data_IF_832308504754
#
_entry.id   IF_832308504754
#
_cell.length_a   1.000
_cell.length_b   1.000
_cell.length_c   1.000
_cell.angle_alpha   90.00
_cell.angle_beta   90.00
_cell.angle_gamma   90.00
#
_symmetry.space_group_name_H-M   'P 1'
#
loop_
_entity.id
_entity.type
_entity.pdbx_description
1 polymer ?
#
# COMPACT_ATOMS: atom_id res chain seq x y z
N UNK A 1 41.71 -44.19 10.33
CA UNK A 1 41.47 -45.36 10.73
C UNK A 1 40.22 -46.17 11.13
N UNK A 2 40.39 -46.95 9.72
CA UNK A 2 39.81 -48.08 10.48
C UNK A 2 38.19 -48.28 9.59
N UNK A 3 38.01 -48.97 8.19
CA UNK A 3 37.89 -50.36 8.20
C UNK A 3 36.84 -51.25 8.55
N UNK A 4 36.07 -51.96 7.70
CA UNK A 4 35.88 -53.26 8.15
C UNK A 4 34.76 -53.38 8.67
N UNK A 5 33.68 -54.33 7.82
CA UNK A 5 34.02 -55.57 7.24
C UNK A 5 32.44 -55.96 6.70
N UNK A 6 31.89 -56.29 5.84
CA UNK A 6 32.02 -57.39 5.20
C UNK A 6 30.92 -58.68 5.80
N UNK A 7 30.29 -59.14 4.83
CA UNK A 7 29.80 -61.05 4.08
C UNK A 7 28.54 -61.12 4.90
N UNK A 8 27.34 -61.28 3.87
CA UNK A 8 27.78 -62.97 3.30
C UNK A 8 26.01 -63.51 4.02
N UNK A 9 24.91 -63.46 3.11
CA UNK A 9 24.95 -64.81 2.25
C UNK A 9 23.66 -65.15 1.62
N UNK A 10 23.62 -65.09 0.13
CA UNK A 10 23.71 -66.72 -0.48
C UNK A 10 22.68 -67.71 0.00
N UNK A 11 21.53 -67.56 -1.38
CA UNK A 11 21.26 -68.89 -2.26
C UNK A 11 20.37 -69.42 -1.39
N UNK A 12 19.47 -69.90 -2.71
CA UNK A 12 18.45 -70.80 -2.40
C UNK A 12 17.36 -71.20 -3.47
N UNK A 13 18.37 -71.54 -4.73
CA UNK A 13 17.35 -72.53 -6.07
C UNK A 13 16.70 -73.39 -5.32
N UNK A 14 15.61 -73.04 -5.99
CA UNK A 14 14.02 -74.26 -5.64
C UNK A 14 13.55 -74.94 -7.15
N UNK A 15 14.24 -75.49 -7.97
CA UNK A 15 13.87 -75.74 -9.42
C UNK A 15 12.94 -77.68 -8.67
N UNK A 16 11.85 -77.16 -9.08
CA UNK A 16 10.71 -78.64 -9.08
C UNK A 16 10.60 -79.25 -10.27
N UNK A 17 11.05 -80.66 -10.57
CA UNK A 17 10.83 -81.32 -11.65
C UNK A 17 9.56 -81.64 -12.15
N UNK A 18 9.15 -82.54 -13.28
CA UNK A 18 8.02 -82.39 -14.25
C UNK A 18 7.56 -84.08 -13.62
N UNK A 19 6.36 -83.91 -13.40
CA UNK A 19 5.52 -85.32 -13.27
C UNK A 19 4.74 -85.99 -14.71
N UNK A 20 4.71 -86.92 -14.81
CA UNK A 20 4.88 -88.55 -15.90
C UNK A 20 3.44 -88.05 -16.16
N UNK A 21 3.00 -88.58 -17.87
CA UNK A 21 2.03 -88.75 -18.11
C UNK A 21 1.55 -90.11 -18.19
N UNK A 22 0.52 -90.26 -17.69
CA UNK A 22 -0.15 -91.71 -17.74
C UNK A 22 -1.43 -92.21 -18.79
N UNK A 23 -1.28 -93.42 -19.38
CA UNK A 23 -1.87 -93.35 -20.34
C UNK A 23 -3.49 -93.01 -20.63
N UNK A 24 -3.98 -93.13 -22.01
CA UNK A 24 -4.96 -92.81 -22.45
C UNK A 24 -5.94 -94.08 -22.58
N UNK A 25 -7.18 -93.39 -21.63
CA UNK A 25 -7.92 -94.27 -21.79
C UNK A 25 -9.57 -93.76 -23.12
N UNK A 26 -9.70 -94.96 -24.07
CA UNK A 26 -10.78 -94.91 -24.73
C UNK A 26 -11.77 -94.70 -24.27
N UNK A 27 -12.75 -93.69 -24.56
CA UNK A 27 -14.24 -93.74 -24.41
C UNK A 27 -14.61 -93.51 -25.39
N UNK A 28 -16.26 -94.44 -26.16
CA UNK A 28 -17.19 -94.88 -26.89
C UNK A 28 -17.69 -93.17 -27.63
N UNK A 29 -17.10 -93.62 -28.87
CA UNK A 29 -18.49 -92.12 -29.95
C UNK A 29 -19.71 -92.77 -29.73
N UNK A 30 -20.65 -91.81 -29.31
CA UNK A 30 -22.29 -91.39 -29.57
C UNK A 30 -22.47 -90.25 -30.97
N UNK A 31 -23.76 -91.00 -31.18
CA UNK A 31 -23.94 -90.50 -32.87
C UNK A 31 -24.00 -89.35 -32.72
N UNK A 32 -23.51 -88.08 -33.86
CA UNK A 32 -23.75 -87.12 -34.05
C UNK A 32 -25.04 -86.82 -34.82
N UNK A 33 -25.88 -86.23 -34.44
CA UNK A 33 -27.26 -85.62 -34.75
C UNK A 33 -27.24 -84.48 -35.72
N UNK A 34 -27.04 -84.62 -37.20
CA UNK A 34 -27.27 -83.56 -38.16
C UNK A 34 -28.43 -82.44 -37.41
N UNK A 35 -28.36 -81.61 -37.30
CA UNK A 35 -29.61 -80.13 -37.02
C UNK A 35 -29.04 -79.72 -38.53
N UNK A 36 -29.64 -79.81 -39.52
CA UNK A 36 -29.67 -78.80 -40.55
C UNK A 36 -30.31 -77.35 -40.12
N UNK A 37 -29.71 -76.77 -39.88
CA UNK A 37 -30.58 -75.42 -39.45
C UNK A 37 -30.69 -74.58 -41.02
N UNK A 38 -31.53 -74.23 -40.89
CA UNK A 38 -32.28 -73.45 -42.19
C UNK A 38 -31.75 -72.37 -42.65
N UNK A 39 -31.35 -71.89 -43.45
CA UNK A 39 -30.07 -70.93 -44.24
C UNK A 39 -31.25 -69.39 -43.75
N UNK A 40 -32.22 -69.13 -43.56
CA UNK A 40 -32.98 -68.42 -42.97
C UNK A 40 -32.38 -67.42 -41.67
N UNK A 41 -31.87 -68.26 -40.70
CA UNK A 41 -31.56 -67.53 -39.72
C UNK A 41 -29.68 -66.95 -39.81
N UNK A 42 -29.33 -67.86 -40.67
CA UNK A 42 -27.87 -66.89 -40.97
C UNK A 42 -27.62 -65.69 -41.64
N UNK A 43 -28.90 -65.16 -42.69
CA UNK A 43 -29.60 -64.11 -43.24
C UNK A 43 -29.60 -62.92 -42.02
N UNK A 44 -30.59 -63.61 -41.72
CA UNK A 44 -31.38 -62.38 -40.09
C UNK A 44 -30.36 -62.09 -39.34
N UNK A 45 -29.07 -62.99 -38.97
CA UNK A 45 -28.05 -62.65 -38.01
C UNK A 45 -27.21 -62.19 -38.91
N UNK A 46 -26.94 -62.06 -39.62
CA UNK A 46 -25.78 -61.27 -41.04
C UNK A 46 -26.66 -59.65 -41.00
N UNK A 47 -27.64 -59.82 -41.51
CA UNK A 47 -28.46 -58.39 -41.46
C UNK A 47 -28.59 -58.07 -40.40
N UNK A 48 -28.69 -58.31 -38.97
CA UNK A 48 -29.01 -57.81 -37.55
C UNK A 48 -27.54 -56.97 -37.18
N UNK A 49 -26.25 -57.94 -37.68
CA UNK A 49 -25.06 -57.51 -37.55
C UNK A 49 -25.02 -56.29 -38.18
N UNK A 50 -25.05 -55.88 -39.35
CA UNK A 50 -25.01 -55.24 -39.93
C UNK A 50 -25.56 -53.71 -40.18
N UNK A 51 -26.73 -53.92 -39.60
CA UNK A 51 -27.86 -52.80 -38.60
C UNK A 51 -27.46 -52.05 -37.93
N UNK A 52 -26.68 -52.94 -37.03
CA UNK A 52 -26.05 -52.58 -35.90
C UNK A 52 -24.56 -51.72 -35.77
N UNK A 53 -24.07 -52.26 -36.73
CA UNK A 53 -22.50 -52.06 -37.41
C UNK A 53 -22.63 -50.26 -37.77
N UNK A 54 -24.49 -50.86 -38.69
CA UNK A 54 -24.40 -49.74 -39.73
C UNK A 54 -24.88 -48.31 -38.02
N UNK A 55 -25.64 -48.99 -37.73
CA UNK A 55 -26.02 -48.22 -36.92
C UNK A 55 -24.62 -47.19 -35.60
N UNK A 56 -23.85 -48.04 -35.24
CA UNK A 56 -22.75 -47.46 -34.83
C UNK A 56 -22.08 -46.31 -35.33
N UNK A 57 -21.40 -47.04 -36.22
CA UNK A 57 -20.99 -45.86 -37.29
C UNK A 57 -21.76 -44.87 -38.02
N UNK A 58 -22.69 -44.94 -38.40
CA UNK A 58 -23.05 -44.11 -39.00
C UNK A 58 -24.21 -43.10 -38.68
N UNK A 59 -24.59 -43.58 -37.24
CA UNK A 59 -25.76 -43.09 -36.44
C UNK A 59 -24.82 -41.51 -36.14
N UNK A 60 -24.10 -41.71 -35.39
CA UNK A 60 -23.38 -40.90 -35.17
C UNK A 60 -22.95 -39.39 -35.91
N UNK A 61 -22.56 -40.27 -37.65
CA UNK A 61 -22.20 -39.08 -38.38
C UNK A 61 -23.13 -38.14 -38.90
N UNK A 62 -24.50 -39.51 -39.22
CA UNK A 62 -26.12 -38.76 -39.36
C UNK A 62 -26.65 -37.70 -38.54
N UNK A 63 -26.13 -38.02 -37.34
CA UNK A 63 -26.37 -37.04 -36.11
C UNK A 63 -25.83 -35.68 -36.44
N UNK A 64 -24.31 -36.19 -36.57
CA UNK A 64 -23.66 -34.76 -37.07
C UNK A 64 -24.06 -33.92 -38.44
N UNK A 65 -24.48 -34.50 -39.10
CA UNK A 65 -25.39 -33.91 -40.38
C UNK A 65 -26.30 -33.22 -40.08
N UNK A 66 -26.95 -33.74 -39.28
CA UNK A 66 -28.69 -33.08 -38.68
C UNK A 66 -28.90 -32.27 -37.65
N UNK A 67 -27.28 -31.56 -37.17
CA UNK A 67 -27.13 -30.77 -36.25
C UNK A 67 -27.39 -29.85 -37.29
N UNK A 68 -28.41 -28.53 -36.64
CA UNK A 68 -28.45 -27.46 -37.73
C UNK A 68 -27.34 -26.46 -37.51
N UNK A 69 -26.33 -26.00 -38.49
CA UNK A 69 -25.21 -25.08 -38.59
C UNK A 69 -25.58 -24.15 -37.37
N UNK A 70 -24.51 -23.88 -36.72
CA UNK A 70 -24.63 -22.58 -35.42
C UNK A 70 -25.11 -21.89 -36.22
N UNK A 71 -26.12 -20.47 -35.40
CA UNK A 71 -26.61 -19.46 -36.02
C UNK A 71 -25.27 -18.77 -36.37
N UNK A 72 -25.50 -18.00 -37.91
CA UNK A 72 -24.63 -17.07 -38.65
C UNK A 72 -25.06 -16.01 -36.84
N UNK A 73 -23.73 -14.93 -36.83
CA UNK A 73 -23.93 -14.22 -36.38
C UNK A 73 -23.38 -13.75 -34.77
N UNK A 74 -22.99 -15.52 -34.12
CA UNK A 74 -21.98 -16.01 -33.25
C UNK A 74 -21.03 -16.73 -33.32
N UNK A 75 -20.25 -16.26 -32.24
CA UNK A 75 -18.94 -16.66 -32.14
C UNK A 75 -18.75 -17.66 -31.12
N UNK A 76 -18.32 -19.21 -31.31
CA UNK A 76 -18.36 -20.08 -30.25
C UNK A 76 -16.76 -20.26 -29.80
N UNK A 77 -16.46 -20.37 -28.28
CA UNK A 77 -15.16 -21.01 -28.15
C UNK A 77 -15.03 -21.33 -26.26
N UNK A 78 -14.55 -22.06 -26.17
CA UNK A 78 -13.92 -22.44 -24.77
C UNK A 78 -12.96 -21.98 -24.35
N UNK A 79 -12.94 -22.08 -23.25
CA UNK A 79 -12.07 -21.41 -22.73
C UNK A 79 -12.48 -22.02 -20.78
N UNK A 80 -11.54 -21.26 -20.00
CA UNK A 80 -11.40 -21.30 -18.30
C UNK A 80 -11.75 -19.91 -17.93
N UNK A 81 -12.70 -20.51 -16.58
CA UNK A 81 -12.54 -19.17 -16.11
C UNK A 81 -11.63 -18.85 -15.37
N UNK A 82 -11.24 -17.74 -15.53
CA UNK A 82 -9.86 -16.86 -14.75
C UNK A 82 -10.13 -15.79 -13.91
N UNK A 83 -9.46 -15.62 -12.53
CA UNK A 83 -9.73 -13.98 -11.43
C UNK A 83 -8.37 -13.46 -11.85
N UNK A 84 -8.37 -12.62 -11.58
CA UNK A 84 -7.21 -11.31 -11.16
C UNK A 84 -6.99 -11.54 -9.66
N UNK A 85 -5.71 -12.53 -9.63
CA UNK A 85 -5.17 -13.17 -8.62
C UNK A 85 -4.16 -11.92 -8.24
N UNK A 86 -4.75 -12.03 -6.72
CA UNK A 86 -3.43 -11.03 -6.00
C UNK A 86 -2.81 -11.57 -5.30
N UNK A 87 -1.05 -11.95 -4.69
CA UNK A 87 -0.10 -12.90 -4.09
C UNK A 87 -0.31 -11.44 -2.92
N UNK A 88 0.13 -11.92 -1.66
CA UNK A 88 0.55 -11.16 -0.46
C UNK A 88 1.64 -11.48 -0.28
N UNK A 89 2.52 -10.72 -0.14
CA UNK A 89 4.01 -10.74 0.18
C UNK A 89 4.48 -10.22 1.54
N UNK A 90 5.34 -10.53 2.82
CA UNK A 90 5.47 -9.28 3.36
C UNK A 90 6.46 -8.56 3.11
N UNK A 91 6.87 -7.27 4.05
CA UNK A 91 7.62 -6.27 3.09
C UNK A 91 8.82 -6.95 4.26
N UNK A 92 8.97 -7.17 5.16
CA UNK A 92 10.20 -7.75 6.08
C UNK A 92 10.07 -8.94 6.36
N UNK A 93 11.21 -9.73 6.93
CA UNK A 93 11.04 -11.39 7.44
C UNK A 93 11.13 -11.05 8.84
N UNK A 94 9.77 -12.01 9.16
CA UNK A 94 9.20 -11.87 10.57
C UNK A 94 8.83 -13.17 11.21
N UNK A 95 8.80 -13.83 11.82
CA UNK A 95 7.89 -15.11 12.87
C UNK A 95 6.31 -15.00 12.47
N UNK A 96 5.55 -15.88 12.12
CA UNK A 96 4.37 -15.42 11.70
C UNK A 96 3.79 -16.07 13.24
N UNK A 97 2.78 -15.11 14.03
CA UNK A 97 2.36 -15.27 15.15
C UNK A 97 0.97 -15.67 14.98
N UNK A 98 0.45 -15.01 14.38
CA UNK A 98 -0.93 -15.55 14.33
C UNK A 98 -1.83 -15.47 12.72
N UNK A 99 -2.63 -16.67 12.32
CA UNK A 99 -3.28 -16.53 11.20
C UNK A 99 -4.85 -16.32 11.63
N UNK A 100 -5.53 -15.19 10.91
CA UNK A 100 -6.97 -14.68 11.17
C UNK A 100 -7.45 -15.83 9.97
N UNK A 101 -7.28 -15.82 8.92
CA UNK A 101 -8.16 -17.06 7.95
C UNK A 101 -7.41 -17.72 7.09
N UNK A 102 -8.60 -18.63 7.14
CA UNK A 102 -8.11 -19.86 6.27
C UNK A 102 -8.24 -19.94 4.86
N UNK A 103 -7.78 -20.81 4.07
CA UNK A 103 -8.15 -21.16 2.38
C UNK A 103 -9.48 -21.14 1.88
N UNK A 104 -9.97 -20.16 1.33
CA UNK A 104 -11.57 -20.65 1.14
C UNK A 104 -12.49 -19.30 1.62
N UNK A 105 -12.18 -19.06 2.83
CA UNK A 105 -12.74 -17.65 3.06
C UNK A 105 -12.95 -16.79 2.25
N UNK A 106 -14.05 -15.79 2.68
CA UNK A 106 -14.33 -14.24 2.10
C UNK A 106 -13.22 -13.41 2.82
N UNK A 107 -12.99 -12.37 2.38
CA UNK A 107 -11.91 -11.34 2.82
C UNK A 107 -12.49 -10.10 2.62
N UNK A 108 -12.39 -9.14 3.05
CA UNK A 108 -12.56 -7.41 3.07
C UNK A 108 -11.64 -6.57 2.75
N UNK A 109 -11.18 -5.63 1.97
CA UNK A 109 -10.14 -4.96 1.50
C UNK A 109 -10.08 -4.16 3.30
N UNK A 110 -8.12 -4.17 3.12
CA UNK A 110 -7.92 -3.77 5.19
C UNK A 110 -8.48 -4.53 5.93
N UNK A 111 -8.89 -5.65 5.48
CA UNK A 111 -8.70 -6.87 6.71
C UNK A 111 -7.34 -7.48 7.20
N UNK A 112 -7.40 -7.21 8.48
CA UNK A 112 -6.26 -8.41 8.79
C UNK A 112 -5.91 -9.54 8.81
N UNK A 113 -5.49 -10.59 7.68
CA UNK A 113 -4.67 -11.85 7.21
C UNK A 113 -3.95 -12.62 8.02
N UNK A 114 -3.31 -11.99 8.48
CA UNK A 114 -1.80 -12.41 9.35
C UNK A 114 -1.39 -11.21 10.26
N UNK A 115 -0.71 -11.63 11.41
CA UNK A 115 0.22 -10.73 12.41
C UNK A 115 1.45 -11.66 12.26
N UNK A 116 2.62 -10.89 11.77
CA UNK A 116 3.59 -11.36 11.81
C UNK A 116 4.58 -10.84 13.81
N UNK A 117 5.31 -11.27 13.90
CA UNK A 117 5.61 -10.80 15.64
C UNK A 117 6.77 -9.22 15.19
N UNK A 118 6.01 -8.25 15.47
CA UNK A 118 6.30 -7.27 15.44
C UNK A 118 6.76 -6.43 17.05
N UNK A 119 7.26 -7.17 18.03
CA UNK A 119 7.64 -6.95 19.38
C UNK A 119 9.01 -5.97 19.41
N UNK A 120 9.68 -6.24 18.50
CA UNK A 120 11.08 -5.13 18.66
C UNK A 120 10.65 -4.34 17.80
N UNK A 121 10.00 -3.77 16.68
CA UNK A 121 9.37 -3.12 16.33
C UNK A 121 8.78 -2.01 16.94
N UNK A 122 8.04 -2.45 17.72
CA UNK A 122 6.80 -2.00 18.89
C UNK A 122 8.15 -0.92 19.44
N UNK A 123 9.07 -1.83 20.40
CA UNK A 123 9.97 -1.54 21.33
C UNK A 123 10.70 -0.23 20.54
N UNK A 124 11.10 0.03 19.23
CA UNK A 124 12.12 1.00 18.36
C UNK A 124 10.60 1.95 18.07
N UNK A 125 9.39 1.76 18.68
CA UNK A 125 8.22 2.62 18.33
C UNK A 125 8.74 3.65 20.01
N UNK A 126 7.96 2.53 20.45
CA UNK A 126 8.08 3.09 22.12
C UNK A 126 9.49 3.99 22.66
N UNK A 127 10.56 3.63 21.77
CA UNK A 127 11.98 4.15 22.31
C UNK A 127 11.52 6.11 21.56
N UNK A 128 11.46 5.62 20.09
CA UNK A 128 11.31 7.03 19.23
C UNK A 128 9.82 8.00 20.31
N UNK A 129 9.01 7.59 20.33
CA UNK A 129 7.73 7.83 20.82
C UNK A 129 8.30 8.82 22.59
N UNK A 130 9.31 7.98 23.24
CA UNK A 130 9.45 8.54 24.35
C UNK A 130 10.57 9.90 24.22
N UNK A 131 11.35 10.26 22.91
CA UNK A 131 12.64 10.48 22.55
C UNK A 131 11.54 12.21 22.41
N UNK A 132 10.81 12.06 21.12
CA UNK A 132 9.85 12.83 20.87
C UNK A 132 8.80 13.45 22.39
N UNK A 133 8.76 12.60 23.29
CA UNK A 133 7.88 13.23 24.57
C UNK A 133 9.34 14.01 25.17
N UNK A 134 10.30 13.70 25.70
CA UNK A 134 11.81 14.31 26.49
C UNK A 134 11.82 15.59 25.34
N UNK A 135 11.85 15.97 24.32
CA UNK A 135 12.29 16.86 23.03
C UNK A 135 10.92 17.73 23.51
N UNK A 136 9.61 17.30 23.46
CA UNK A 136 8.69 18.08 23.53
C UNK A 136 8.06 18.92 24.87
N UNK A 137 8.68 18.66 25.90
CA UNK A 137 9.10 19.14 27.26
C UNK A 137 10.62 19.80 27.44
N UNK A 138 11.17 19.63 27.24
CA UNK A 138 12.71 20.86 26.89
C UNK A 138 11.97 21.74 26.01
N UNK A 139 11.02 21.78 25.02
CA UNK A 139 10.81 23.11 23.99
C UNK A 139 9.88 23.49 24.72
N UNK A 140 8.69 22.95 25.72
CA UNK A 140 7.95 23.71 26.95
C UNK A 140 8.76 24.50 27.66
N UNK A 141 9.84 23.75 28.11
CA UNK A 141 10.56 24.34 29.29
C UNK A 141 11.63 25.38 28.67
N UNK A 142 11.96 25.65 27.69
CA UNK A 142 11.91 26.51 26.85
C UNK A 142 11.50 27.86 26.66
N UNK A 143 10.60 27.35 26.00
CA UNK A 143 9.29 28.42 25.61
C UNK A 143 8.66 29.06 27.06
N UNK A 144 8.44 28.95 28.31
CA UNK A 144 8.30 28.95 29.45
C UNK A 144 9.36 30.12 29.87
N UNK A 145 10.63 29.36 29.45
CA UNK A 145 12.09 30.61 30.17
C UNK A 145 12.23 31.75 28.91
N UNK A 146 12.01 31.91 28.08
CA UNK A 146 11.63 32.87 27.15
C UNK A 146 10.67 33.55 27.49
N UNK A 147 9.79 33.42 27.78
CA UNK A 147 8.31 34.40 27.78
C UNK A 147 8.69 35.01 29.05
N UNK A 148 9.28 34.41 30.10
CA UNK A 148 9.49 34.67 31.81
C UNK A 148 10.80 36.02 31.43
N UNK A 149 12.11 35.74 30.25
CA UNK A 149 12.72 36.63 29.93
C UNK A 149 12.64 37.65 29.45
N UNK A 150 11.60 37.32 28.24
CA UNK A 150 11.17 38.46 28.18
C UNK A 150 10.15 39.01 28.50
N UNK A 151 9.38 39.37 29.53
CA UNK A 151 8.95 40.07 30.50
C UNK A 151 9.59 40.45 31.36
N UNK A 152 10.80 40.43 31.78
CA UNK A 152 12.18 40.72 32.55
C UNK A 152 12.71 41.94 32.16
N UNK A 153 13.06 41.69 30.55
CA UNK A 153 13.73 42.51 29.77
C UNK A 153 13.18 43.69 29.22
N UNK A 154 12.02 43.44 29.24
CA UNK A 154 11.12 44.30 28.78
C UNK A 154 10.96 45.55 30.05
N UNK A 155 10.46 44.82 31.30
CA UNK A 155 10.32 45.63 32.57
C UNK A 155 11.59 46.80 32.43
N UNK A 156 12.67 45.78 32.62
CA UNK A 156 14.10 46.55 32.82
C UNK A 156 14.11 47.85 31.98
N UNK A 157 14.12 47.52 30.33
CA UNK A 157 13.74 48.63 29.29
C UNK A 157 13.01 49.74 29.76
N UNK A 158 11.83 49.41 30.40
CA UNK A 158 10.62 50.41 30.69
C UNK A 158 11.30 51.38 31.80
N UNK A 159 11.69 50.85 32.70
CA UNK A 159 12.33 50.97 33.98
C UNK A 159 13.20 52.10 33.15
N UNK A 160 14.51 52.09 32.74
CA UNK A 160 15.83 52.59 32.54
C UNK A 160 15.27 53.56 31.59
N UNK A 161 14.05 53.44 30.37
CA UNK A 161 13.62 54.42 29.50
C UNK A 161 12.49 55.73 30.23
N UNK A 162 12.10 55.36 31.38
CA UNK A 162 11.62 56.40 32.45
C UNK A 162 12.57 57.15 33.24
N UNK A 163 13.10 56.19 33.80
CA UNK A 163 14.68 57.22 34.34
C UNK A 163 14.63 57.95 33.74
N UNK A 164 15.66 57.92 32.17
CA UNK A 164 16.11 58.63 31.42
C UNK A 164 15.22 59.47 30.79
N UNK A 165 14.05 59.30 31.16
CA UNK A 165 13.13 60.69 30.46
C UNK A 165 12.81 61.66 32.02
N UNK A 166 12.95 61.47 33.16
CA UNK A 166 12.99 61.69 34.30
C UNK A 166 14.55 63.23 34.81
N UNK A 167 15.79 62.18 34.18
CA UNK A 167 16.87 62.84 34.09
C UNK A 167 16.87 63.86 32.86
N UNK A 168 16.14 63.72 32.08
CA UNK A 168 16.07 64.51 30.80
C UNK A 168 15.21 65.44 31.15
N UNK A 169 14.10 65.64 32.06
CA UNK A 169 13.18 66.67 32.56
C UNK A 169 13.99 67.62 33.40
N UNK A 170 14.59 67.23 34.49
CA UNK A 170 15.82 67.32 35.21
C UNK A 170 16.66 68.26 34.45
N UNK A 171 17.07 68.02 33.71
CA UNK A 171 18.20 68.95 32.83
C UNK A 171 17.47 70.03 32.10
N UNK A 172 16.28 70.10 31.44
CA UNK A 172 15.80 70.51 30.83
C UNK A 172 15.57 71.92 31.78
N UNK A 173 14.89 71.48 33.36
CA UNK A 173 14.53 72.68 34.31
C UNK A 173 15.67 73.37 34.73
N UNK A 174 16.87 72.58 34.56
CA UNK A 174 18.31 73.16 35.43
C UNK A 174 18.88 74.03 34.29
N UNK A 175 18.48 73.58 32.57
CA UNK A 175 19.03 74.90 31.76
C UNK A 175 18.18 75.94 31.88
N UNK A 176 16.50 75.86 31.95
CA UNK A 176 16.18 77.07 31.98
C UNK A 176 16.13 78.06 33.23
N UNK A 177 16.60 77.51 34.44
CA UNK A 177 17.03 78.28 35.66
C UNK A 177 18.36 78.95 35.08
N UNK A 178 19.07 78.09 34.48
CA UNK A 178 20.46 78.67 34.13
C UNK A 178 20.22 79.95 33.37
N UNK A 179 19.30 80.01 32.24
CA UNK A 179 19.29 80.76 31.60
C UNK A 179 18.94 82.11 32.16
N UNK A 180 17.74 81.94 33.06
CA UNK A 180 17.49 83.03 33.87
C UNK A 180 18.29 83.53 34.84
N UNK A 181 18.86 82.60 35.63
CA UNK A 181 20.64 83.41 36.64
C UNK A 181 21.48 84.44 35.17
N UNK A 182 21.82 83.35 34.13
CA UNK A 182 22.55 84.47 33.40
C UNK A 182 21.60 85.80 32.87
N UNK A 183 20.57 86.09 32.70
CA UNK A 183 19.65 86.81 32.13
C UNK A 183 20.25 88.22 33.39
N UNK A 184 20.00 87.50 34.74
CA UNK A 184 20.50 88.19 36.02
C UNK A 184 21.01 88.63 35.90
N UNK A 185 22.39 88.38 36.27
CA UNK A 185 23.94 88.25 36.68
C UNK A 185 23.95 89.65 34.83
N UNK A 186 23.59 89.20 33.68
CA UNK A 186 24.04 90.32 32.81
C UNK A 186 23.34 91.74 33.12
N UNK A 187 22.03 90.85 33.57
CA UNK A 187 21.66 92.54 33.96
C UNK A 187 21.90 93.51 35.46
N UNK A 188 22.36 92.97 36.55
CA UNK A 188 23.22 92.96 37.57
C UNK A 188 24.43 93.72 36.71
N UNK A 189 25.22 93.21 36.27
CA UNK A 189 26.93 93.40 35.89
C UNK A 189 26.42 94.89 35.10
N UNK A 190 25.14 95.32 34.41
CA UNK A 190 25.03 96.25 33.33
C UNK A 190 24.76 97.50 34.43
N UNK A 191 23.74 97.52 35.83
CA UNK A 191 23.37 97.87 36.46
C UNK A 191 24.53 98.72 37.28
N UNK A 192 25.30 97.69 37.88
CA UNK A 192 26.60 97.86 38.44
C UNK A 192 27.36 99.67 37.71
N UNK A 193 27.59 98.68 36.37
CA UNK A 193 28.79 100.11 35.60
C UNK A 193 28.05 100.95 35.44
N UNK A 194 26.33 101.26 36.03
CA UNK A 194 25.51 102.54 35.83
C UNK A 194 25.53 103.13 37.20
N UNK A 195 26.47 102.45 38.39
CA UNK A 195 26.64 102.42 39.89
C UNK A 195 24.74 102.96 40.58
N UNK A 196 23.82 102.09 39.66
CA UNK A 196 22.80 101.93 40.28
C UNK A 196 22.41 100.64 41.38
N UNK A 197 23.09 100.03 41.07
CA UNK A 197 23.09 98.77 42.58
C UNK A 197 24.54 98.92 43.66
N UNK A 198 24.87 98.03 44.48
CA UNK A 198 25.66 97.52 45.38
C UNK A 198 26.46 96.61 44.39
N UNK A 199 27.21 96.93 44.53
CA UNK A 199 28.64 95.67 43.95
C UNK A 199 28.16 94.37 44.36
N UNK A 200 27.78 94.02 45.68
CA UNK A 200 27.71 93.04 46.75
C UNK A 200 26.45 92.24 46.17
N UNK A 201 25.65 92.83 45.60
CA UNK A 201 23.83 92.41 44.88
C UNK A 201 24.65 91.89 43.31
N UNK A 202 25.72 92.61 42.59
CA UNK A 202 26.17 92.05 41.43
C UNK A 202 26.87 90.66 41.70
N UNK A 203 27.60 90.59 42.23
CA UNK A 203 28.15 89.02 42.92
C UNK A 203 27.39 88.01 43.62
N UNK A 204 26.30 88.58 44.14
CA UNK A 204 25.53 87.41 44.58
C UNK A 204 25.18 86.83 43.48
N UNK A 205 24.42 87.72 41.97
CA UNK A 205 23.88 87.01 40.41
C UNK A 205 24.80 86.60 40.02
N UNK A 206 26.10 86.88 39.84
CA UNK A 206 27.17 85.95 39.20
C UNK A 206 27.43 84.68 40.26
N UNK A 207 27.38 84.85 41.36
CA UNK A 207 27.28 83.29 42.22
C UNK A 207 26.31 82.54 41.90
N UNK A 208 24.78 83.13 41.58
CA UNK A 208 23.58 82.31 41.06
C UNK A 208 23.90 82.17 40.06
N UNK A 209 24.46 82.10 38.92
CA UNK A 209 24.77 81.85 37.69
C UNK A 209 25.97 80.93 37.60
N UNK A 210 26.47 80.91 38.81
CA UNK A 210 27.39 79.72 38.42
C UNK A 210 26.97 78.42 38.85
N UNK A 211 26.41 78.98 40.21
CA UNK A 211 25.40 77.53 40.79
C UNK A 211 24.38 76.63 40.29
N UNK A 212 24.21 78.04 39.03
CA UNK A 212 22.83 77.13 38.08
C UNK A 212 23.83 76.43 37.15
N UNK A 213 24.19 77.16 36.28
CA UNK A 213 25.75 76.29 35.36
C UNK A 213 26.19 75.12 35.95
N UNK A 214 26.83 74.80 37.04
CA UNK A 214 27.08 73.95 38.11
C UNK A 214 25.87 72.50 37.79
N UNK A 215 24.65 73.21 38.14
CA UNK A 215 23.41 72.27 38.04
C UNK A 215 23.35 72.05 37.13
N UNK A 216 23.56 72.42 35.82
CA UNK A 216 23.32 71.88 34.30
C UNK A 216 24.13 70.84 33.96
N UNK A 217 25.81 71.10 34.74
CA UNK A 217 26.44 69.90 34.47
C UNK A 217 26.05 69.12 34.79
N UNK A 218 25.70 68.69 35.99
CA UNK A 218 25.25 67.69 37.17
C UNK A 218 24.01 66.61 36.61
N UNK A 219 22.96 67.70 35.94
CA UNK A 219 22.26 67.28 35.75
C UNK A 219 22.41 66.48 33.82
N UNK A 220 23.41 67.25 33.37
CA UNK A 220 23.76 66.57 32.08
C UNK A 220 24.50 64.57 32.57
N UNK A 221 25.56 65.21 33.81
CA UNK A 221 26.10 63.71 33.89
C UNK A 221 24.99 62.66 34.37
N UNK A 222 24.03 63.14 35.24
CA UNK A 222 22.64 62.16 35.23
C UNK A 222 22.01 61.76 34.20
N UNK A 223 21.69 62.22 33.17
CA UNK A 223 21.04 61.71 31.66
C UNK A 223 21.86 61.25 31.13
N UNK A 224 23.37 61.26 30.69
CA UNK A 224 24.62 60.21 30.45
C UNK A 224 24.34 58.69 31.44
N UNK A 225 24.68 59.02 32.32
CA UNK A 225 24.48 57.87 33.17
C UNK A 225 23.09 56.71 32.73
N UNK A 226 22.11 57.66 33.03
CA UNK A 226 20.31 57.57 32.31
C UNK A 226 20.73 56.30 31.07
N UNK A 227 21.27 57.43 30.00
CA UNK A 227 21.48 56.60 28.96
C UNK A 227 22.34 55.10 28.53
N UNK A 228 23.72 55.18 29.04
CA UNK A 228 24.35 54.32 30.10
C UNK A 228 23.37 53.12 30.17
N UNK A 229 22.56 53.18 30.80
CA UNK A 229 22.08 52.18 31.66
C UNK A 229 21.03 51.64 30.62
N UNK A 230 20.20 52.33 30.12
CA UNK A 230 18.84 52.55 29.01
C UNK A 230 20.17 51.50 27.99
N UNK A 231 20.95 51.83 27.54
CA UNK A 231 21.95 51.22 26.32
C UNK A 231 22.07 49.56 27.25
N UNK A 232 22.64 49.39 28.38
CA UNK A 232 22.91 47.89 28.93
C UNK A 232 21.46 47.32 29.05
N UNK A 233 20.47 47.75 29.30
CA UNK A 233 18.83 47.22 29.43
C UNK A 233 18.45 46.79 27.79
N UNK A 234 19.06 47.47 26.75
CA UNK A 234 18.76 46.82 25.57
C UNK A 234 19.76 46.12 24.90
N UNK A 235 20.60 45.69 25.74
CA UNK A 235 21.60 44.54 25.20
C UNK A 235 21.07 43.12 25.82
N UNK A 236 19.76 42.91 26.78
CA UNK A 236 18.79 41.92 27.09
C UNK A 236 18.11 41.14 25.82
N UNK A 237 17.56 42.12 25.06
CA UNK A 237 16.88 41.94 23.84
C UNK A 237 17.56 41.28 23.00
N UNK A 238 19.14 41.50 22.82
CA UNK A 238 20.38 40.21 21.59
C UNK A 238 20.04 38.94 22.14
N UNK A 239 20.14 38.84 23.60
CA UNK A 239 19.95 37.62 24.53
C UNK A 239 18.68 37.23 24.36
N UNK A 240 17.63 37.99 24.09
CA UNK A 240 16.14 36.98 23.88
C UNK A 240 16.89 36.37 22.24
N UNK A 241 17.22 37.22 21.30
CA UNK A 241 17.45 36.72 20.30
C UNK A 241 17.92 35.91 20.23
N UNK A 242 18.92 35.45 20.82
CA UNK A 242 19.64 33.96 20.72
C UNK A 242 18.96 33.01 21.53
N UNK A 243 18.48 33.17 22.70
CA UNK A 243 17.07 32.48 23.37
C UNK A 243 15.97 31.71 22.26
N UNK A 244 15.99 32.64 21.74
CA UNK A 244 14.37 32.39 20.11
C UNK A 244 15.35 31.73 19.84
N UNK A 245 16.50 31.92 18.81
CA UNK A 245 17.16 30.74 18.00
C UNK A 245 17.62 29.27 18.34
N UNK A 246 17.81 29.43 19.99
CA UNK A 246 17.47 27.95 20.74
C UNK A 246 16.60 27.38 20.76
N UNK A 247 15.53 28.33 21.34
CA UNK A 247 13.86 27.79 20.78
C UNK A 247 13.69 26.80 19.99
N UNK A 248 13.85 27.68 18.61
CA UNK A 248 13.55 27.51 17.30
C UNK A 248 14.22 26.09 17.03
N UNK A 249 15.82 25.88 17.32
CA UNK A 249 16.31 24.95 16.96
C UNK A 249 16.02 23.38 17.53
N UNK A 250 15.13 23.81 18.97
CA UNK A 250 15.17 22.50 19.65
C UNK A 250 13.50 22.50 18.68
N UNK A 251 12.40 23.27 18.69
CA UNK A 251 11.34 22.84 17.53
C UNK A 251 11.49 22.18 16.20
N UNK A 252 12.95 22.69 15.73
CA UNK A 252 13.64 21.54 14.69
C UNK A 252 13.64 19.91 14.83
N UNK A 253 14.12 20.29 15.84
CA UNK A 253 14.40 18.66 17.18
C UNK A 253 13.08 17.67 16.92
N UNK A 254 11.95 18.09 17.71
CA UNK A 254 10.96 17.66 17.83
C UNK A 254 10.24 17.79 16.29
N UNK A 255 10.32 18.19 15.18
CA UNK A 255 9.54 18.24 13.99
C UNK A 255 10.11 16.55 13.91
N UNK A 256 11.73 16.78 13.48
CA UNK A 256 12.65 15.64 13.39
C UNK A 256 12.66 14.27 14.05
N UNK A 257 12.18 14.23 15.41
CA UNK A 257 11.56 13.33 16.41
C UNK A 257 10.04 12.59 16.02
N UNK A 258 9.35 14.01 15.32
CA UNK A 258 7.80 13.26 15.12
C UNK A 258 7.83 12.52 13.84
N UNK A 259 8.86 12.94 12.80
CA UNK A 259 8.99 11.92 11.43
C UNK A 259 9.30 10.67 11.56
N UNK A 260 9.84 10.90 12.67
CA UNK A 260 10.54 9.36 13.43
C UNK A 260 10.15 8.54 13.91
N UNK A 261 8.63 9.05 14.34
CA UNK A 261 7.96 8.59 15.48
C UNK A 261 6.86 7.76 14.40
N UNK A 262 6.39 8.73 13.11
CA UNK A 262 5.38 8.32 11.54
C UNK A 262 6.43 7.32 11.27
N UNK A 263 7.39 7.21 11.22
CA UNK A 263 8.23 6.25 9.53
C UNK A 263 8.30 4.68 10.63
N UNK A 264 8.40 4.71 12.42
CA UNK A 264 8.79 4.07 13.07
C UNK A 264 6.88 2.93 13.18
N UNK A 265 5.91 4.00 13.33
CA UNK A 265 4.79 3.54 12.68
C UNK A 265 4.24 2.79 11.92
N UNK A 266 4.87 2.98 10.06
CA UNK A 266 4.41 2.85 9.30
C UNK A 266 5.16 1.14 9.48
N UNK A 267 6.61 1.31 9.53
CA UNK A 267 7.26 0.13 10.04
C UNK A 267 6.28 -1.51 10.85
N UNK A 268 5.59 -0.55 11.93
CA UNK A 268 4.65 -1.53 12.66
C UNK A 268 4.07 -1.95 11.93
N UNK A 269 2.92 -1.44 11.65
CA UNK A 269 2.00 -0.88 10.84
C UNK A 269 2.46 -2.57 9.58
N UNK A 270 3.43 -3.07 9.20
CA UNK A 270 3.79 -3.94 7.92
C UNK A 270 3.55 -5.68 8.36
N UNK A 271 4.10 -5.54 9.81
CA UNK A 271 3.68 -6.04 10.56
C UNK A 271 1.82 -6.89 10.87
N UNK A 272 1.31 -6.07 10.18
CA UNK A 272 0.00 -6.80 9.68
C UNK A 272 -0.57 -6.89 8.33
N UNK A 273 -0.32 -8.51 8.02
CA UNK A 273 -0.68 -8.51 6.20
C UNK A 273 -1.67 -8.33 6.13
N UNK A 274 -2.40 -7.07 5.34
CA UNK A 274 -3.46 -6.79 5.24
C UNK A 274 -4.35 -7.10 3.93
N UNK A 275 -5.23 -7.47 3.50
CA UNK A 275 -5.90 -7.23 2.33
C UNK A 275 -6.20 -6.21 1.50
N UNK A 276 -5.26 -5.71 -0.13
CA UNK A 276 -5.75 -4.93 -0.77
C UNK A 276 -6.99 -5.07 -1.25
N UNK A 277 -7.72 -6.28 -1.58
CA UNK A 277 -8.89 -6.10 -2.38
C UNK A 277 -10.35 -6.90 -1.49
N UNK A 278 -10.90 -6.90 -1.73
CA UNK A 278 -12.27 -7.48 -0.90
C UNK A 278 -12.63 -9.12 -2.23
N UNK A 279 -12.39 -10.23 -1.66
CA UNK A 279 -12.72 -11.12 -2.62
C UNK A 279 -12.90 -12.44 -1.33
N UNK A 280 -11.72 -14.04 -1.95
CA UNK A 280 -11.86 -14.85 -1.44
C UNK A 280 -10.42 -15.39 -1.17
N UNK A 281 -9.67 -15.89 -0.07
CA UNK A 281 -8.27 -16.27 -0.14
C UNK A 281 -8.53 -17.67 -1.15
N UNK A 282 -7.99 -17.85 -2.18
CA UNK A 282 -7.26 -18.98 -2.99
C UNK A 282 -6.71 -19.89 -2.35
N UNK A 283 -5.41 -19.82 -1.97
CA UNK A 283 -4.13 -20.61 -1.25
C UNK A 283 -3.96 -19.73 0.02
N UNK A 284 -3.18 -20.48 0.69
CA UNK A 284 -2.48 -19.99 2.62
C UNK A 284 -1.31 -20.96 2.47
N UNK A 285 0.08 -20.68 1.93
CA UNK A 285 1.08 -20.74 1.53
C UNK A 285 1.79 -20.82 3.08
N UNK A 286 1.48 -20.12 3.94
CA UNK A 286 2.05 -20.24 5.15
C UNK A 286 1.22 -20.85 6.92
N UNK A 287 2.26 -21.26 7.27
CA UNK A 287 1.91 -21.70 8.78
C UNK A 287 2.34 -20.91 9.82
N UNK A 288 1.49 -20.84 11.07
CA UNK A 288 1.75 -20.52 12.48
C UNK A 288 3.05 -21.09 12.69
N UNK A 289 4.34 -20.18 13.59
CA UNK A 289 4.89 -20.18 14.08
C UNK A 289 6.26 -20.29 12.86
N UNK A 290 5.81 -20.22 11.08
CA UNK A 290 6.88 -20.14 10.58
C UNK A 290 7.42 -18.77 10.04
N UNK A 291 8.67 -18.58 9.78
CA UNK A 291 9.68 -17.65 9.59
C UNK A 291 9.41 -17.35 8.30
N UNK A 292 8.72 -16.47 7.69
CA UNK A 292 8.87 -15.55 6.51
C UNK A 292 9.41 -14.42 5.82
N UNK A 293 10.26 -14.42 4.63
CA UNK A 293 11.57 -13.65 4.00
C UNK A 293 10.36 -12.27 3.57
N UNK A 294 11.25 -11.66 3.25
CA UNK A 294 10.86 -10.80 1.63
C UNK A 294 10.31 -11.21 0.43
N UNK A 295 9.24 -10.91 0.10
CA UNK A 295 8.98 -11.85 -0.80
C UNK A 295 8.07 -13.31 -1.29
N UNK A 296 8.32 -13.67 0.46
CA UNK A 296 7.55 -15.00 0.51
C UNK A 296 6.09 -14.71 0.19
N UNK A 297 5.86 -15.82 -0.91
CA UNK A 297 4.12 -15.47 -0.56
C UNK A 297 3.16 -16.58 0.12
N UNK A 298 2.64 -15.35 0.82
CA UNK A 298 1.71 -15.71 2.28
C UNK A 298 0.22 -16.33 1.77
N UNK A 299 -0.53 -15.63 1.26
CA UNK A 299 -1.82 -15.40 0.58
C UNK A 299 -1.74 -15.13 -0.83
N UNK A 300 -2.64 -16.27 -1.66
CA UNK A 300 -3.33 -15.40 -3.11
C UNK A 300 -4.56 -15.41 -2.80
N UNK A 301 -5.13 -13.99 -2.97
CA UNK A 301 -6.53 -13.59 -3.35
C UNK A 301 -7.27 -13.60 -4.35
N UNK A 302 -8.36 -13.46 -4.31
CA UNK A 302 -9.04 -13.47 -6.00
C UNK A 302 -10.09 -12.58 -5.99
N UNK A 303 -10.62 -12.09 -6.89
CA UNK A 303 -11.77 -11.35 -6.51
C UNK A 303 -12.41 -12.10 -7.63
N UNK A 304 -13.84 -12.49 -7.07
CA UNK A 304 -14.68 -13.61 -7.29
C UNK A 304 -15.86 -12.50 -8.16
N UNK A 305 -15.49 -11.48 -8.13
CA UNK A 305 -16.79 -10.07 -8.54
C UNK A 305 -16.25 -9.76 -10.11
N UNK A 306 -15.21 -10.39 -10.22
CA UNK A 306 -14.17 -9.67 -11.30
C UNK A 306 -13.52 -10.87 -12.28
N UNK A 307 -14.23 -12.30 -12.26
CA UNK A 307 -13.42 -13.12 -12.90
C UNK A 307 -14.59 -12.78 -14.57
N UNK A 308 -13.22 -13.43 -15.00
CA UNK A 308 -13.71 -13.67 -16.88
C UNK A 308 -13.31 -15.51 -17.38
N UNK A 309 -13.77 -15.47 -18.02
CA UNK A 309 -13.38 -16.35 -19.46
C UNK A 309 -12.19 -16.10 -20.37
N UNK A 310 -11.36 -16.61 -20.33
CA UNK A 310 -10.13 -16.73 -20.98
C UNK A 310 -10.12 -17.50 -22.42
N UNK A 311 -11.06 -17.44 -23.58
CA UNK A 311 -11.09 -17.88 -24.83
C UNK A 311 -9.83 -17.59 -25.45
N UNK A 312 -9.81 -18.49 -26.93
CA UNK A 312 -9.15 -18.19 -28.07
C UNK A 312 -9.41 -18.62 -29.41
N UNK A 313 -9.96 -16.91 -29.91
CA UNK A 313 -10.54 -17.04 -30.97
C UNK A 313 -9.28 -17.45 -32.24
N UNK A 314 -9.44 -18.36 -33.06
CA UNK A 314 -8.76 -18.45 -34.08
C UNK A 314 -8.40 -17.35 -35.21
N UNK A 315 -7.21 -16.94 -35.60
CA UNK A 315 -6.95 -15.95 -37.06
C UNK A 315 -7.94 -15.69 -37.87
N UNK A 316 -8.88 -16.29 -38.62
CA UNK A 316 -10.26 -16.09 -39.48
C UNK A 316 -10.71 -15.39 -38.81
N UNK A 317 -10.91 -15.68 -37.53
CA UNK A 317 -12.33 -15.41 -36.70
C UNK A 317 -11.91 -14.00 -36.19
N UNK A 318 -11.10 -13.55 -35.97
CA UNK A 318 -10.40 -12.49 -34.77
C UNK A 318 -11.50 -11.13 -35.38
N UNK A 319 -10.94 -10.74 -36.65
CA UNK A 319 -11.54 -9.93 -37.24
C UNK A 319 -13.13 -9.59 -36.86
N UNK A 320 -14.04 -10.57 -36.06
CA UNK A 320 -15.62 -10.80 -35.84
C UNK A 320 -15.73 -9.84 -34.39
N UNK A 321 -14.59 -10.10 -33.65
CA UNK A 321 -14.77 -9.69 -32.22
C UNK A 321 -14.27 -8.58 -31.93
N UNK A 322 -15.01 -7.49 -31.33
CA UNK A 322 -14.37 -6.14 -31.03
C UNK A 322 -15.33 -5.94 -29.01
N UNK A 323 -14.16 -5.14 -28.64
CA UNK A 323 -14.62 -4.95 -27.30
C UNK A 323 -16.25 -4.48 -26.91
N UNK A 324 -16.69 -4.35 -25.56
CA UNK A 324 -18.03 -4.49 -25.36
C UNK A 324 -19.05 -5.16 -26.30
N UNK A 325 -18.66 -6.24 -26.92
CA UNK A 325 -19.51 -6.79 -27.50
C UNK A 325 -20.19 -8.01 -26.48
N UNK A 326 -21.55 -8.04 -26.01
CA UNK A 326 -22.62 -8.65 -25.41
C UNK A 326 -21.88 -10.14 -26.02
N UNK A 327 -21.56 -10.93 -24.78
CA UNK A 327 -21.24 -12.43 -24.89
C UNK A 327 -22.40 -13.43 -23.60
N UNK A 328 -22.36 -14.15 -23.92
CA UNK A 328 -23.01 -15.16 -22.73
C UNK A 328 -21.68 -16.58 -22.50
N UNK A 329 -21.88 -16.42 -20.95
CA UNK A 329 -20.98 -17.96 -20.41
C UNK A 329 -21.82 -19.21 -20.24
N UNK A 330 -21.61 -20.40 -20.30
CA UNK A 330 -21.88 -21.24 -19.81
C UNK A 330 -20.90 -22.47 -19.60
N UNK A 331 -21.29 -22.96 -18.14
CA UNK A 331 -20.37 -23.94 -17.41
C UNK A 331 -21.26 -24.92 -17.68
N UNK A 332 -20.45 -25.88 -17.30
CA UNK A 332 -21.06 -27.65 -17.08
C UNK A 332 -21.70 -27.81 -15.82
N UNK A 333 -21.13 -26.99 -14.84
CA UNK A 333 -22.18 -27.15 -13.43
C UNK A 333 -23.43 -26.46 -13.49
N UNK A 334 -23.40 -25.75 -14.41
CA UNK A 334 -25.01 -25.03 -14.33
C UNK A 334 -25.79 -25.18 -15.73
N UNK A 335 -26.31 -26.58 -15.94
CA UNK A 335 -26.88 -26.67 -17.08
C UNK A 335 -27.95 -26.08 -17.55
N UNK A 336 -28.03 -25.00 -18.46
CA UNK A 336 -29.19 -24.16 -19.24
C UNK A 336 -29.37 -22.82 -18.62
N UNK A 337 -28.10 -22.34 -18.26
CA UNK A 337 -28.01 -21.24 -17.31
C UNK A 337 -27.11 -20.62 -17.74
N UNK A 338 -27.21 -19.51 -18.61
CA UNK A 338 -26.21 -18.46 -19.38
C UNK A 338 -25.96 -17.40 -18.54
N UNK A 339 -24.71 -17.27 -18.24
CA UNK A 339 -23.99 -16.00 -17.40
C UNK A 339 -23.82 -14.77 -18.59
N UNK A 340 -24.53 -13.70 -18.11
CA UNK A 340 -24.13 -12.66 -18.68
C UNK A 340 -22.89 -12.16 -18.91
N UNK A 341 -21.80 -11.68 -20.12
CA UNK A 341 -20.59 -11.19 -19.93
C UNK A 341 -20.61 -10.32 -21.60
N UNK A 342 -19.09 -9.80 -21.22
CA UNK A 342 -18.56 -8.87 -22.49
C UNK A 342 -17.47 -8.94 -22.56
N UNK A 343 -17.13 -9.10 -23.56
CA UNK A 343 -15.76 -9.05 -24.58
C UNK A 343 -14.98 -7.32 -23.51
N UNK A 344 -14.12 -7.93 -22.89
CA UNK A 344 -13.26 -7.20 -22.11
C UNK A 344 -11.78 -6.60 -22.90
N UNK A 345 -11.58 -7.80 -23.23
CA UNK A 345 -10.13 -7.51 -24.17
C UNK A 345 -9.72 -8.32 -25.22
N UNK A 346 -9.11 -8.01 -26.22
CA UNK A 346 -8.49 -8.89 -27.32
C UNK A 346 -7.33 -8.67 -27.47
N UNK A 347 -6.67 -9.82 -27.20
CA UNK A 347 -4.85 -9.60 -27.17
C UNK A 347 -4.40 -9.37 -28.71
N UNK A 348 -3.45 -7.82 -28.84
CA UNK A 348 -3.08 -8.12 -29.88
C UNK A 348 -1.48 -8.64 -30.73
N UNK A 349 -1.31 -9.78 -29.77
CA UNK A 349 -0.34 -10.77 -29.89
C UNK A 349 -1.24 -12.28 -30.26
N UNK A 350 -0.59 -12.97 -31.35
CA UNK A 350 -1.21 -14.53 -31.54
C UNK A 350 -0.16 -15.10 -30.65
N UNK A 351 -1.20 -16.04 -30.20
CA UNK A 351 -0.56 -17.29 -29.77
C UNK A 351 -0.57 -18.58 -29.88
N UNK A 352 0.76 -19.67 -30.25
CA UNK A 352 0.10 -20.84 -30.69
C UNK A 352 -0.85 -21.65 -29.07
N UNK A 353 -1.56 -22.49 -30.31
CA UNK A 353 -2.65 -23.28 -29.47
C UNK A 353 -2.07 -24.06 -28.22
N UNK A 354 -1.99 -23.86 -26.64
CA UNK A 354 -1.25 -24.89 -26.10
C UNK A 354 -1.73 -26.10 -25.87
N UNK A 355 -1.83 -26.78 -26.74
CA UNK A 355 -2.09 -28.36 -27.63
C UNK A 355 -0.94 -28.82 -27.33
N UNK A 356 -0.24 -30.08 -26.88
CA UNK A 356 0.29 -31.35 -27.15
C UNK A 356 0.04 -31.61 -28.14
N UNK A 357 0.20 -31.26 -29.28
CA UNK A 357 -0.33 -31.73 -30.95
C UNK A 357 1.05 -32.56 -31.36
N UNK A 358 0.30 -33.57 -31.90
CA UNK A 358 1.06 -34.86 -32.44
C UNK A 358 0.82 -34.95 -33.92
N UNK A 359 0.10 -34.00 -34.89
CA UNK A 359 0.31 -33.94 -36.02
C UNK A 359 0.60 -32.94 -36.42
N UNK A 360 1.42 -32.88 -38.38
CA UNK A 360 1.35 -31.76 -38.61
C UNK A 360 1.17 -30.91 -38.77
N UNK A 361 -0.54 -31.11 -39.24
CA UNK A 361 -1.59 -30.13 -39.98
C UNK A 361 -2.33 -29.42 -38.41
N UNK A 362 -2.08 -29.79 -37.01
CA UNK A 362 -2.76 -29.06 -36.28
C UNK A 362 -1.53 -28.29 -35.36
N UNK A 363 -0.41 -27.63 -35.81
CA UNK A 363 0.96 -27.46 -35.30
C UNK A 363 0.83 -25.88 -35.47
N UNK A 364 -0.03 -25.24 -36.43
CA UNK A 364 0.37 -23.92 -36.53
C UNK A 364 -1.32 -23.81 -36.90
N UNK A 365 -2.11 -23.05 -35.67
CA UNK A 365 -3.12 -22.22 -35.44
C UNK A 365 -3.04 -21.42 -35.27
N UNK A 366 -2.48 -19.79 -35.54
CA UNK A 366 -2.49 -18.82 -34.70
C UNK A 366 -3.70 -18.55 -34.13
N UNK A 367 -3.70 -18.29 -32.53
CA UNK A 367 -5.40 -17.79 -31.77
C UNK A 367 -4.69 -16.81 -31.16
N UNK A 368 -6.19 -15.85 -31.04
CA UNK A 368 -5.65 -14.55 -30.37
C UNK A 368 -6.59 -14.61 -28.91
N UNK A 369 -5.79 -14.55 -28.07
CA UNK A 369 -6.48 -14.56 -26.39
C UNK A 369 -7.63 -13.43 -26.26
N UNK A 370 -8.57 -13.99 -26.21
CA UNK A 370 -9.71 -13.07 -25.46
C UNK A 370 -10.44 -12.94 -24.47
N UNK A 371 -10.51 -11.95 -23.40
CA UNK A 371 -11.40 -12.10 -21.97
C UNK A 371 -12.81 -12.10 -22.51
N UNK A 372 -13.39 -13.13 -21.79
CA UNK A 372 -14.96 -12.36 -21.67
C UNK A 372 -15.34 -12.22 -20.53
N UNK A 373 -15.22 -10.94 -19.96
CA UNK A 373 -15.90 -10.67 -18.74
C UNK A 373 -16.70 -10.58 -18.61
N UNK A 374 -17.49 -11.25 -16.99
CA UNK A 374 -18.86 -11.97 -16.32
C UNK A 374 -19.17 -10.31 -15.98
N UNK A 375 -20.62 -9.79 -16.20
CA UNK A 375 -21.00 -9.32 -15.67
C UNK A 375 -21.63 -8.98 -14.32
N UNK A 376 -21.71 -10.08 -14.01
CA UNK A 376 -21.95 -10.69 -12.41
C UNK A 376 -21.94 -12.06 -11.89
N UNK A 377 -21.31 -12.43 -10.98
CA UNK A 377 -21.17 -13.36 -10.07
C UNK A 377 -21.85 -14.21 -8.91
N UNK A 378 -23.18 -13.96 -9.17
CA UNK A 378 -24.28 -13.78 -8.04
C UNK A 378 -24.23 -14.65 -7.18
N UNK A 379 -24.12 -14.67 -6.03
CA UNK A 379 -23.25 -15.71 -4.61
C UNK A 379 -21.99 -16.62 -5.31
N UNK A 380 -21.38 -16.15 -5.78
CA UNK A 380 -19.79 -16.44 -5.94
C UNK A 380 -20.03 -17.98 -6.48
N UNK A 381 -20.76 -18.55 -7.37
CA UNK A 381 -21.14 -20.06 -8.03
C UNK A 381 -19.87 -20.18 -9.34
N UNK A 382 -19.77 -19.44 -9.58
CA UNK A 382 -18.47 -19.53 -10.29
C UNK A 382 -17.26 -19.55 -9.77
N UNK A 383 -15.91 -20.20 -10.19
CA UNK A 383 -14.60 -20.35 -9.37
C UNK A 383 -13.43 -20.53 -10.37
N UNK A 384 -12.55 -19.50 -10.28
CA UNK A 384 -11.23 -20.09 -11.07
C UNK A 384 -10.93 -21.28 -11.71
N UNK A 385 -10.47 -21.45 -12.51
CA UNK A 385 -10.19 -23.02 -13.00
C UNK A 385 -11.39 -23.38 -13.55
N UNK A 386 -12.87 -24.15 -13.40
CA UNK A 386 -13.57 -23.82 -14.14
C UNK A 386 -13.85 -24.08 -15.63
N UNK A 387 -13.89 -24.71 -16.60
CA UNK A 387 -13.83 -24.98 -18.02
C UNK A 387 -15.49 -24.48 -18.48
N UNK A 388 -15.22 -23.68 -19.40
CA UNK A 388 -16.52 -22.65 -19.91
C UNK A 388 -16.50 -22.72 -21.31
N UNK A 389 -17.96 -22.73 -21.81
CA UNK A 389 -17.66 -21.93 -23.03
C UNK A 389 -18.55 -20.47 -23.24
N UNK A 390 -17.80 -19.92 -24.11
CA UNK A 390 -18.37 -18.48 -24.18
C UNK A 390 -18.81 -18.51 -26.11
N UNK A 391 -20.21 -17.72 -25.78
CA UNK A 391 -20.57 -17.62 -26.83
C UNK A 391 -20.46 -15.81 -27.03
N UNK A 392 -20.04 -15.50 -28.29
CA UNK A 392 -19.62 -13.87 -28.21
C UNK A 392 -20.85 -13.58 -29.19
N UNK A 393 -21.39 -12.62 -29.23
CA UNK A 393 -22.46 -12.03 -30.35
C UNK A 393 -21.47 -10.75 -31.02
N UNK A 394 -21.57 -11.17 -32.70
CA UNK A 394 -20.70 -10.50 -33.37
C UNK A 394 -21.73 -9.48 -34.41
N UNK A 395 -22.70 -10.25 -34.28
CA UNK A 395 -24.06 -9.52 -35.10
C UNK A 395 -25.43 -9.02 -34.54
N UNK A 396 -25.51 -8.25 -34.11
CA UNK A 396 -26.09 -6.97 -32.90
C UNK A 396 -27.61 -7.81 -33.00
N UNK A 397 -28.09 -8.72 -33.88
CA UNK A 397 -29.83 -9.21 -34.33
C UNK A 397 -29.65 -10.79 -34.18
N UNK A 398 -28.45 -10.94 -34.17
CA UNK A 398 -27.96 -12.66 -33.99
C UNK A 398 -29.14 -13.11 -32.85
N UNK A 399 -29.39 -14.45 -32.94
CA UNK A 399 -30.32 -14.77 -31.74
C UNK A 399 -29.70 -15.74 -30.94
N UNK A 400 -29.87 -15.65 -29.89
CA UNK A 400 -28.75 -16.90 -28.85
C UNK A 400 -29.47 -18.08 -29.21
N UNK A 401 -28.68 -18.95 -28.79
CA UNK A 401 -28.99 -20.27 -28.68
C UNK A 401 -29.96 -20.93 -27.86
N UNK A 402 -31.08 -21.49 -27.84
CA UNK A 402 -31.58 -22.21 -26.97
C UNK A 402 -31.35 -23.58 -27.00
N UNK A 403 -30.41 -23.61 -25.63
CA UNK A 403 -30.04 -24.47 -24.62
C UNK A 403 -30.32 -25.27 -23.63
#
# INVERSE_FOLDING_TARGET
>A
MRTEQLRQHAAGNGISPPVPRGPAEQQPALPVRRWSRPLSFRAAAIAAVTLLVVGVFVGPRVRSWLAAPPPAGLLYASGRIEGRITTLTPKTSAWVMTLHVDEGQAVEAGQILATLDDQAQRARLQSAEEQLNALTERLRAADTHLAMTDRQVTLQIEQASATRREADTRLQRARAQALQAQREDERAARLVGQELIATQDAERAQLAAEIADHAVREAEAALETSDKQLALSRLGAQQLDAMRAERDALARQQRQAQAQVAEQRSHVADFAIRSPITGRVLTRTVERGERVGDGTPLFTLVDLDRLYVKIYVPEPSIGKVALDQEARIYVDAYPGRPFAARVSRVSQEAEFTPKNVETREERVKLVFAVEVALVENPGGVLKPGMPADAIVRWQPDAPWPSR
#
